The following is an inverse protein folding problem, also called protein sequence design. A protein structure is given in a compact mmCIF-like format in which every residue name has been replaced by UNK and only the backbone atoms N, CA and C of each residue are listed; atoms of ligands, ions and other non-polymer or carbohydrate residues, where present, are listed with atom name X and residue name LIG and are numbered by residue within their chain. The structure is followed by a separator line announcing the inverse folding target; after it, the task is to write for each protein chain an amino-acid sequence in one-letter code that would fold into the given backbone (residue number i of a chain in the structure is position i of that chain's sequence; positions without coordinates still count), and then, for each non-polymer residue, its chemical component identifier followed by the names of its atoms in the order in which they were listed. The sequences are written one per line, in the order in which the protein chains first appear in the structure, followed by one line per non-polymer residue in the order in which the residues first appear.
data_IF_726498831842
#
_entry.id   IF_726498831842
#
_cell.length_a   1.000
_cell.length_b   1.000
_cell.length_c   1.000
_cell.angle_alpha   90.00
_cell.angle_beta   90.00
_cell.angle_gamma   90.00
#
_symmetry.space_group_name_H-M   'P 1'
#
loop_
_entity.id
_entity.type
_entity.pdbx_description
1 polymer ?
#
# COMPACT_ATOMS: atom_id res chain seq x y z
N UNK A 1 -16.15 28.27 19.49
CA UNK A 1 -16.20 26.41 19.07
C UNK A 1 -15.21 25.95 20.07
N UNK A 2 -16.07 24.48 20.35
CA UNK A 2 -14.87 23.73 21.20
C UNK A 2 -13.65 23.63 20.96
N UNK A 3 -12.37 23.94 22.06
CA UNK A 3 -11.52 23.20 21.85
C UNK A 3 -11.17 21.65 22.01
N UNK A 4 -10.09 21.04 21.45
CA UNK A 4 -10.63 19.33 21.48
C UNK A 4 -9.68 19.05 21.96
N UNK A 5 -9.34 19.73 23.61
CA UNK A 5 -9.10 18.67 25.12
C UNK A 5 -9.85 18.10 25.35
N UNK A 6 -9.22 16.62 26.07
CA UNK A 6 -9.67 15.65 26.21
C UNK A 6 -10.44 15.90 27.69
N UNK A 7 -11.57 16.40 28.14
CA UNK A 7 -12.33 16.76 29.09
C UNK A 7 -12.62 15.90 29.74
N UNK A 8 -12.73 14.53 29.17
CA UNK A 8 -13.00 12.91 30.41
C UNK A 8 -11.48 12.81 31.08
N UNK A 9 -10.81 12.98 30.81
CA UNK A 9 -9.30 12.78 31.96
C UNK A 9 -8.42 14.20 32.19
N UNK A 10 -9.34 15.46 32.74
CA UNK A 10 -8.74 16.49 32.82
C UNK A 10 -8.44 16.11 34.16
N UNK A 11 -8.73 15.39 35.23
CA UNK A 11 -8.85 15.17 36.28
C UNK A 11 -7.38 14.00 36.89
N UNK A 12 -6.74 13.38 35.97
CA UNK A 12 -5.68 12.98 35.31
C UNK A 12 -4.50 14.11 35.56
N UNK A 13 -3.49 14.17 36.78
CA UNK A 13 -2.37 14.60 36.74
C UNK A 13 -1.45 13.12 36.38
N UNK A 14 -1.39 12.64 36.51
CA UNK A 14 0.06 11.07 35.77
C UNK A 14 -0.57 10.78 34.60
N UNK A 15 0.07 11.01 33.31
CA UNK A 15 -0.60 10.02 32.45
C UNK A 15 0.65 9.43 31.85
N UNK A 16 1.80 9.29 32.78
CA UNK A 16 2.63 8.62 31.91
C UNK A 16 2.86 7.23 30.88
N UNK A 17 2.02 6.28 31.64
CA UNK A 17 1.70 5.14 30.77
C UNK A 17 0.53 5.08 29.87
N UNK A 18 -0.29 6.07 29.55
CA UNK A 18 -1.30 6.90 28.72
C UNK A 18 -0.62 7.31 27.69
N UNK A 19 0.10 7.90 27.69
CA UNK A 19 1.19 9.09 26.70
C UNK A 19 1.97 8.17 26.16
N UNK A 20 2.83 7.36 26.63
CA UNK A 20 3.27 6.16 26.56
C UNK A 20 2.63 5.43 25.54
N UNK A 21 1.74 4.60 25.60
CA UNK A 21 0.60 4.07 24.59
C UNK A 21 0.40 4.88 23.36
N UNK A 22 0.04 5.88 23.79
CA UNK A 22 -0.08 6.95 22.65
C UNK A 22 0.66 7.26 21.55
N UNK A 23 2.09 7.42 22.14
CA UNK A 23 3.38 7.63 21.39
C UNK A 23 3.28 6.82 20.84
N UNK A 24 3.79 5.84 21.44
CA UNK A 24 4.13 4.12 20.49
C UNK A 24 2.79 3.48 19.75
N UNK A 25 1.99 3.81 19.61
CA UNK A 25 0.77 3.94 18.43
C UNK A 25 0.36 5.08 17.35
N UNK A 26 0.84 5.73 17.88
CA UNK A 26 1.18 7.38 17.23
C UNK A 26 2.59 6.88 15.84
N UNK A 27 3.40 6.14 16.73
CA UNK A 27 4.60 5.85 16.17
C UNK A 27 4.22 4.92 15.03
N UNK A 28 3.05 3.25 15.13
CA UNK A 28 3.13 2.78 14.64
C UNK A 28 1.99 3.13 13.05
N UNK A 29 1.04 4.09 13.68
CA UNK A 29 0.49 4.82 12.94
C UNK A 29 0.81 5.18 11.01
N UNK A 30 2.05 6.06 11.84
CA UNK A 30 3.27 6.67 10.73
C UNK A 30 3.99 5.86 10.43
N UNK A 31 4.22 4.60 11.04
CA UNK A 31 5.02 3.82 10.17
C UNK A 31 4.03 3.01 8.83
N UNK A 32 3.12 2.58 9.26
CA UNK A 32 1.63 1.94 8.47
C UNK A 32 1.51 2.76 7.60
N UNK A 33 1.21 4.23 7.58
CA UNK A 33 1.08 5.13 7.01
C UNK A 33 2.12 5.50 5.63
N UNK A 34 3.69 5.39 5.89
CA UNK A 34 4.28 5.51 4.68
C UNK A 34 4.56 3.93 4.26
N UNK A 35 4.50 3.17 4.93
CA UNK A 35 4.26 1.80 4.56
C UNK A 35 3.44 1.63 3.28
N UNK A 36 2.02 1.92 3.55
CA UNK A 36 1.23 2.05 2.37
C UNK A 36 1.57 2.69 1.29
N UNK A 37 2.41 4.12 1.34
CA UNK A 37 2.60 5.09 0.19
C UNK A 37 4.19 3.79 -0.59
N UNK A 38 4.52 3.55 0.04
CA UNK A 38 5.86 3.33 -0.37
C UNK A 38 5.75 1.59 -0.87
N UNK A 39 5.04 0.85 -0.52
CA UNK A 39 4.72 -0.28 -0.61
C UNK A 39 3.66 -0.31 -2.56
N UNK A 40 3.12 0.91 -2.77
CA UNK A 40 2.30 0.90 -4.24
C UNK A 40 3.71 1.10 -5.07
N UNK A 41 4.36 2.23 -4.25
CA UNK A 41 5.61 2.07 -5.55
C UNK A 41 6.63 1.44 -5.58
N UNK A 42 6.73 0.34 -4.53
CA UNK A 42 7.91 -0.59 -4.70
C UNK A 42 7.50 -1.95 -5.72
N UNK A 43 5.86 -1.98 -5.99
CA UNK A 43 4.79 -3.21 -6.88
C UNK A 43 5.50 -2.46 -8.09
N UNK A 44 4.83 -1.13 -7.94
CA UNK A 44 5.23 -0.62 -9.45
C UNK A 44 6.74 -0.53 -10.06
N UNK A 45 7.66 -0.17 -9.09
CA UNK A 45 9.44 -0.96 -9.49
C UNK A 45 9.39 -2.19 -9.64
N UNK A 46 8.87 -3.20 -8.54
CA UNK A 46 9.02 -4.60 -9.40
C UNK A 46 7.84 -5.11 -10.64
N UNK A 47 7.24 -4.68 -11.25
CA UNK A 47 6.34 -4.49 -12.45
C UNK A 47 7.80 -4.27 -13.56
N UNK A 48 8.48 -2.61 -13.33
CA UNK A 48 9.23 -2.32 -14.32
C UNK A 48 10.32 -3.27 -14.53
N UNK A 49 10.86 -3.79 -13.45
CA UNK A 49 12.40 -4.56 -13.19
C UNK A 49 11.74 -6.03 -13.91
N UNK A 50 10.62 -6.59 -13.33
CA UNK A 50 10.42 -7.85 -13.88
C UNK A 50 9.77 -7.97 -15.46
N UNK A 51 9.53 -6.56 -16.00
CA UNK A 51 9.07 -6.38 -17.61
C UNK A 51 10.84 -6.40 -18.23
N UNK A 52 11.69 -5.51 -17.57
CA UNK A 52 13.01 -4.84 -18.27
C UNK A 52 13.98 -6.38 -18.06
N UNK A 53 13.81 -7.09 -16.98
CA UNK A 53 15.15 -8.33 -16.63
C UNK A 53 14.15 -9.44 -16.63
N UNK A 54 13.29 -9.88 -17.62
CA UNK A 54 12.53 -10.99 -17.65
C UNK A 54 13.23 -12.16 -17.45
N UNK A 55 14.62 -12.50 -17.58
CA UNK A 55 15.35 -13.84 -17.64
C UNK A 55 16.16 -13.59 -16.02
N UNK A 56 16.68 -12.90 -15.76
CA UNK A 56 17.26 -12.19 -14.24
C UNK A 56 15.93 -12.65 -13.08
N UNK A 57 14.74 -12.05 -13.91
CA UNK A 57 13.72 -12.25 -12.86
C UNK A 57 12.88 -13.74 -12.61
N UNK A 58 13.48 -14.38 -14.01
CA UNK A 58 13.17 -16.25 -13.52
C UNK A 58 13.71 -16.74 -12.63
N UNK A 59 14.75 -16.33 -12.66
CA UNK A 59 16.31 -17.48 -11.95
C UNK A 59 16.30 -16.96 -10.07
N UNK A 60 16.03 -15.27 -10.21
CA UNK A 60 16.07 -15.14 -8.87
C UNK A 60 14.59 -14.28 -8.15
N UNK A 61 13.36 -14.23 -8.54
CA UNK A 61 12.49 -13.65 -8.14
C UNK A 61 11.94 -13.58 -6.88
N UNK A 62 12.46 -14.49 -5.95
CA UNK A 62 12.32 -14.63 -4.17
C UNK A 62 13.35 -13.78 -4.02
N UNK A 63 14.56 -13.63 -4.30
CA UNK A 63 15.61 -12.48 -3.86
C UNK A 63 15.56 -11.36 -4.06
N UNK A 64 14.76 -11.19 -5.18
CA UNK A 64 14.25 -9.56 -5.73
C UNK A 64 13.28 -8.93 -4.86
N UNK A 65 12.27 -10.18 -4.54
CA UNK A 65 10.96 -9.57 -4.04
C UNK A 65 11.86 -9.29 -1.80
N UNK A 66 12.25 -10.26 -1.65
CA UNK A 66 13.06 -9.89 -0.34
C UNK A 66 14.00 -8.71 0.21
N UNK A 67 14.65 -8.02 -1.18
CA UNK A 67 15.29 -7.26 -1.56
C UNK A 67 14.37 -6.26 -1.44
N UNK A 68 13.69 -5.91 -2.65
CA UNK A 68 12.59 -4.91 -2.19
C UNK A 68 11.67 -4.77 -0.75
N UNK A 69 11.01 -5.83 -0.13
CA UNK A 69 10.48 -5.74 0.44
C UNK A 69 11.49 -5.02 1.87
N UNK A 70 12.78 -5.69 2.15
CA UNK A 70 13.46 -4.80 2.94
C UNK A 70 13.60 -3.59 3.09
N UNK A 71 13.68 -3.19 1.35
CA UNK A 71 14.29 -1.57 1.40
C UNK A 71 12.84 -0.91 1.65
N UNK A 72 11.77 -1.35 1.40
CA UNK A 72 9.97 -0.96 1.92
C UNK A 72 10.12 -1.26 3.91
N UNK A 73 10.51 -1.79 4.08
CA UNK A 73 10.27 -1.94 5.93
C UNK A 73 11.23 -1.19 6.07
N UNK A 74 12.67 -0.72 5.68
CA UNK A 74 13.83 0.37 6.28
C UNK A 74 13.55 1.90 6.00
N UNK A 75 12.82 1.78 4.74
CA UNK A 75 12.78 3.02 4.58
C UNK A 75 11.07 3.88 5.19
N UNK A 76 10.40 2.86 5.34
CA UNK A 76 8.95 3.18 6.09
C UNK A 76 9.20 3.55 7.21
N UNK A 77 10.33 2.48 8.02
CA UNK A 77 10.52 2.64 9.56
C UNK A 77 11.32 4.02 9.67
N UNK A 78 12.56 4.41 9.01
CA UNK A 78 13.10 5.42 8.66
C UNK A 78 12.34 7.11 9.00
N UNK A 79 11.36 6.97 7.78
CA UNK A 79 10.56 8.02 7.63
C UNK A 79 9.87 8.17 8.60
N UNK A 80 9.10 7.06 9.49
CA UNK A 80 7.17 7.13 10.25
C UNK A 80 8.77 7.73 11.54
N UNK A 81 9.89 7.22 11.54
CA UNK A 81 10.26 7.14 13.08
C UNK A 81 10.69 8.58 13.35
N UNK A 82 11.69 9.47 11.83
CA UNK A 82 11.99 10.50 11.83
C UNK A 82 10.57 11.64 11.98
N UNK A 83 9.83 11.17 11.08
CA UNK A 83 8.74 12.02 10.75
C UNK A 83 8.01 12.26 12.55
N UNK A 84 7.65 11.12 13.20
CA UNK A 84 7.29 11.20 14.57
C UNK A 84 7.95 11.97 15.74
N UNK A 85 9.38 11.77 15.86
CA UNK A 85 10.40 12.23 16.50
C UNK A 85 9.97 13.67 16.60
N UNK A 86 10.77 13.69 15.26
CA UNK A 86 10.49 15.69 14.86
C UNK A 86 9.32 16.22 15.26
N UNK A 87 8.28 15.83 14.77
CA UNK A 87 6.94 16.54 14.88
C UNK A 87 6.44 16.33 16.86
N UNK A 88 6.60 15.35 17.28
CA UNK A 88 6.27 15.00 18.72
C UNK A 88 7.12 15.71 19.96
N UNK A 89 8.40 15.44 19.37
CA UNK A 89 9.31 15.87 20.36
C UNK A 89 9.57 17.01 20.21
N UNK A 90 10.23 17.33 19.16
CA UNK A 90 10.94 18.61 18.85
C UNK A 90 10.17 19.92 18.82
N UNK A 91 9.04 19.59 17.66
CA UNK A 91 8.35 20.72 17.38
C UNK A 91 7.18 20.86 18.65
N UNK A 92 6.21 19.94 19.11
CA UNK A 92 5.01 20.07 19.63
C UNK A 92 5.57 19.43 21.16
N UNK A 93 7.10 19.72 21.78
CA UNK A 93 7.50 19.73 23.21
C UNK A 93 6.79 18.89 24.02
N UNK A 94 6.45 17.69 23.40
CA UNK A 94 5.42 16.93 24.14
C UNK A 94 6.05 16.20 25.52
N UNK A 95 5.70 16.40 26.56
CA UNK A 95 6.11 15.79 27.99
C UNK A 95 4.90 14.68 28.37
N UNK A 96 5.99 13.92 28.17
CA UNK A 96 5.21 12.14 28.53
C UNK A 96 4.43 12.25 29.61
N UNK A 97 4.76 13.22 30.24
CA UNK A 97 4.46 13.00 32.00
C UNK A 97 2.86 13.80 31.49
N UNK A 98 2.51 15.11 31.25
CA UNK A 98 1.81 15.99 31.50
C UNK A 98 0.92 16.32 29.79
N UNK A 99 1.40 15.76 29.18
CA UNK A 99 0.57 16.05 27.77
C UNK A 99 -0.76 15.50 27.69
N UNK A 100 -1.42 16.50 27.40
CA UNK A 100 -2.95 16.02 26.78
C UNK A 100 -3.22 16.30 25.61
N UNK A 101 -2.23 16.49 24.28
CA UNK A 101 -2.40 16.28 23.00
C UNK A 101 -2.37 15.21 22.10
N UNK A 102 -3.19 14.88 21.10
CA UNK A 102 -3.05 13.72 19.93
C UNK A 102 -1.40 13.46 20.18
N UNK A 103 -1.07 12.02 20.08
CA UNK A 103 -0.03 12.08 19.49
C UNK A 103 0.23 11.76 18.28
N UNK A 104 -1.00 11.85 17.38
CA UNK A 104 -0.58 11.78 15.93
C UNK A 104 -0.63 12.61 15.29
N UNK A 105 0.45 12.57 14.09
CA UNK A 105 1.29 14.30 13.81
C UNK A 105 -0.09 15.17 12.88
N UNK A 106 -0.48 13.88 12.08
CA UNK A 106 -1.66 14.77 11.38
C UNK A 106 -2.89 15.30 12.06
N UNK A 107 -3.14 14.90 13.53
CA UNK A 107 -4.03 15.75 13.99
C UNK A 107 -3.65 17.20 14.59
N UNK A 108 -2.45 16.88 14.50
CA UNK A 108 -1.74 18.40 15.11
C UNK A 108 -1.53 19.23 14.17
N UNK A 109 -0.42 18.69 13.30
CA UNK A 109 -0.12 19.80 12.19
C UNK A 109 -1.20 19.50 10.51
N UNK A 110 -1.82 20.64 10.08
CA UNK A 110 -2.37 20.20 9.03
C UNK A 110 -1.27 19.95 7.67
N UNK A 111 -0.36 20.34 7.94
CA UNK A 111 1.17 21.05 7.06
C UNK A 111 1.16 19.42 6.69
N UNK A 112 1.29 18.30 7.48
CA UNK A 112 1.33 16.89 7.73
C UNK A 112 0.74 16.23 6.81
N UNK A 113 -0.76 16.68 7.14
CA UNK A 113 -1.64 15.98 5.89
C UNK A 113 -1.72 16.39 4.59
N UNK A 114 -1.38 17.69 4.28
CA UNK A 114 -0.99 18.37 3.03
C UNK A 114 0.02 17.61 2.17
N UNK A 115 1.17 17.85 3.06
CA UNK A 115 2.67 16.95 2.44
C UNK A 115 2.19 15.73 1.81
N UNK A 116 1.89 15.14 3.11
CA UNK A 116 1.84 13.50 3.02
C UNK A 116 0.55 13.28 1.72
N UNK A 117 0.07 13.72 1.90
CA UNK A 117 -1.21 13.14 0.52
C UNK A 117 -0.87 14.23 -0.74
N UNK A 118 -0.22 15.12 -0.80
CA UNK A 118 0.23 15.42 -1.64
C UNK A 118 1.42 14.46 -2.50
N UNK A 119 2.45 14.50 -1.57
CA UNK A 119 3.71 13.52 -2.02
C UNK A 119 2.89 12.07 -2.65
N UNK A 120 1.95 11.70 -2.07
CA UNK A 120 1.19 10.59 -2.17
C UNK A 120 1.05 10.76 -3.69
N UNK A 121 -0.07 11.58 -3.73
CA UNK A 121 -0.90 11.85 -5.37
C UNK A 121 -0.22 12.01 -6.01
N UNK A 122 0.92 13.00 -6.04
CA UNK A 122 2.01 12.90 -7.22
C UNK A 122 3.15 11.64 -7.31
N UNK A 123 3.66 10.93 -6.62
CA UNK A 123 4.39 10.07 -6.80
C UNK A 123 2.95 9.10 -7.44
N UNK A 124 1.80 8.42 -6.58
CA UNK A 124 1.07 7.52 -7.07
C UNK A 124 0.45 8.35 -8.87
N UNK A 125 0.19 9.03 -8.89
CA UNK A 125 -0.03 9.58 -10.03
C UNK A 125 0.93 9.51 -11.45
N UNK A 126 1.87 9.90 -11.05
CA UNK A 126 3.43 9.22 -11.72
C UNK A 126 3.71 7.95 -12.25
N UNK A 127 3.39 7.08 -10.67
CA UNK A 127 3.46 5.79 -11.14
C UNK A 127 2.23 4.95 -11.63
N UNK A 128 0.81 5.56 -11.66
CA UNK A 128 -0.06 4.96 -12.08
C UNK A 128 0.11 5.67 -14.09
N UNK A 129 0.52 6.36 -14.21
CA UNK A 129 0.57 6.99 -15.88
C UNK A 129 1.98 5.88 -16.55
N UNK A 130 2.84 5.59 -15.61
CA UNK A 130 4.44 4.85 -15.76
C UNK A 130 3.54 3.44 -15.91
N UNK A 131 2.51 2.77 -14.82
CA UNK A 131 2.35 1.52 -14.84
C UNK A 131 1.19 1.14 -16.32
N UNK A 132 -0.09 2.03 -16.59
CA UNK A 132 -0.26 2.20 -17.52
C UNK A 132 0.33 2.37 -18.91
N UNK A 133 1.30 2.60 -19.25
CA UNK A 133 2.56 2.74 -20.24
C UNK A 133 2.98 1.53 -20.12
N UNK A 134 3.87 1.06 -19.25
CA UNK A 134 4.51 -0.48 -18.96
C UNK A 134 3.21 -1.41 -19.69
N UNK A 135 1.88 -1.43 -19.54
CA UNK A 135 1.07 -2.43 -19.60
C UNK A 135 0.78 -2.46 -21.39
N UNK A 136 0.57 -0.57 -21.77
CA UNK A 136 0.23 -0.70 -23.66
C UNK A 136 2.18 -1.71 -23.86
N UNK A 137 2.92 -0.94 -23.01
CA UNK A 137 4.60 -1.95 -24.56
C UNK A 137 4.49 -3.62 -24.00
N UNK A 138 4.58 -4.24 -22.94
CA UNK A 138 4.22 -5.28 -22.72
C UNK A 138 2.98 -6.06 -22.99
N UNK A 139 2.12 -5.43 -23.43
CA UNK A 139 0.80 -5.60 -24.48
C UNK A 139 1.23 -5.98 -26.20
N UNK A 140 2.20 -4.75 -26.67
CA UNK A 140 3.14 -5.27 -27.65
C UNK A 140 3.79 -6.48 -27.77
N UNK A 141 4.55 -6.14 -26.83
CA UNK A 141 6.24 -6.68 -27.27
C UNK A 141 5.88 -8.29 -26.68
N UNK A 142 4.29 -8.57 -25.98
CA UNK A 142 3.71 -9.94 -26.08
C UNK A 142 3.33 -10.77 -27.44
N UNK A 143 2.62 -9.58 -27.84
CA UNK A 143 2.47 -10.02 -29.32
C UNK A 143 3.53 -10.27 -30.56
N UNK A 144 4.72 -9.82 -30.20
CA UNK A 144 5.96 -10.40 -30.84
C UNK A 144 6.71 -11.38 -30.09
N UNK A 145 6.03 -12.04 -29.88
CA UNK A 145 5.85 -13.74 -29.34
C UNK A 145 7.63 -14.41 -29.63
N UNK A 146 8.44 -13.63 -31.05
CA UNK A 146 9.13 -14.77 -31.13
C UNK A 146 10.71 -14.19 -30.11
N UNK A 147 10.63 -13.31 -29.54
CA UNK A 147 12.10 -13.16 -28.58
C UNK A 147 12.18 -13.57 -27.53
N UNK A 148 11.10 -14.48 -26.96
CA UNK A 148 11.51 -14.85 -25.70
C UNK A 148 11.56 -16.44 -26.13
N UNK A 149 12.65 -16.59 -25.49
CA UNK A 149 13.41 -17.96 -25.91
C UNK A 149 13.20 -19.15 -24.61
N UNK A 150 12.61 -19.09 -23.87
CA UNK A 150 11.62 -19.99 -22.71
C UNK A 150 9.81 -19.97 -22.73
N UNK A 151 9.58 -21.15 -22.24
CA UNK A 151 8.28 -21.05 -21.83
C UNK A 151 8.02 -20.38 -20.83
N UNK A 152 9.08 -20.73 -19.78
CA UNK A 152 8.44 -19.98 -18.40
C UNK A 152 8.65 -18.59 -18.75
N UNK A 153 9.85 -18.29 -19.05
CA UNK A 153 9.69 -16.66 -19.61
C UNK A 153 8.45 -16.12 -20.30
N UNK A 154 7.87 -16.50 -21.24
CA UNK A 154 6.24 -16.53 -21.76
C UNK A 154 5.28 -16.80 -20.77
N UNK A 155 4.93 -17.54 -19.88
CA UNK A 155 4.63 -17.77 -18.71
C UNK A 155 4.49 -16.24 -17.61
N UNK A 156 5.61 -16.25 -17.44
CA UNK A 156 5.81 -14.90 -16.23
C UNK A 156 5.51 -13.23 -17.00
N UNK A 157 5.67 -13.65 -18.13
CA UNK A 157 5.39 -12.44 -18.91
C UNK A 157 4.01 -12.02 -19.04
N UNK A 158 3.14 -13.25 -18.80
CA UNK A 158 1.64 -13.21 -18.51
C UNK A 158 1.22 -13.17 -17.49
N UNK A 159 2.13 -13.46 -16.32
CA UNK A 159 1.54 -13.64 -14.89
C UNK A 159 1.72 -11.87 -14.65
N UNK A 160 2.89 -11.02 -15.16
CA UNK A 160 3.36 -9.90 -15.38
C UNK A 160 2.34 -9.03 -15.84
N UNK A 161 1.71 -9.46 -16.58
CA UNK A 161 0.78 -8.78 -17.76
C UNK A 161 -0.33 -8.47 -16.75
N UNK A 162 -1.16 -9.57 -16.16
CA UNK A 162 -2.37 -9.84 -15.31
C UNK A 162 -2.16 -9.00 -14.08
N UNK A 163 -0.86 -9.17 -13.32
CA UNK A 163 -0.47 -8.21 -12.17
C UNK A 163 -0.43 -6.77 -12.44
N UNK A 164 0.37 -5.95 -13.32
CA UNK A 164 0.58 -4.81 -13.85
C UNK A 164 -1.10 -4.55 -14.18
N UNK A 165 -1.76 -5.28 -14.68
CA UNK A 165 -3.49 -4.74 -14.79
C UNK A 165 -4.04 -5.05 -13.69
N UNK A 166 -3.98 -5.42 -13.05
CA UNK A 166 -4.60 -4.89 -11.19
C UNK A 166 -4.09 -3.91 -10.68
N UNK A 167 -2.44 -3.64 -10.71
CA UNK A 167 -1.79 -2.73 -9.73
C UNK A 167 -2.33 -1.63 -10.43
N UNK A 168 -1.93 -1.38 -11.54
CA UNK A 168 -2.54 -0.20 -12.39
C UNK A 168 -3.70 0.75 -12.17
N UNK A 169 -5.14 -0.27 -11.89
CA UNK A 169 -6.20 0.62 -11.24
C UNK A 169 -6.19 0.78 -10.07
N UNK A 170 -5.89 0.12 -9.35
CA UNK A 170 -5.62 0.44 -7.97
C UNK A 170 -4.68 1.32 -7.42
N UNK A 171 -3.47 1.71 -8.13
CA UNK A 171 -2.74 2.80 -8.50
C UNK A 171 -3.00 3.99 -8.36
N UNK A 172 -4.14 3.70 -9.78
CA UNK A 172 -4.72 5.31 -10.02
C UNK A 172 -5.59 5.55 -8.90
N UNK A 173 -6.61 4.87 -8.54
CA UNK A 173 -7.80 4.86 -7.19
C UNK A 173 -6.90 5.34 -6.03
N UNK A 174 -5.55 4.97 -5.21
CA UNK A 174 -4.87 5.28 -4.39
C UNK A 174 -4.55 7.08 -5.24
N UNK A 175 -4.03 7.37 -6.18
CA UNK A 175 -3.81 8.87 -6.45
C UNK A 175 -5.17 9.73 -6.36
N UNK A 176 -6.60 8.87 -6.77
CA UNK A 176 -7.43 9.87 -6.26
C UNK A 176 -7.74 9.82 -4.76
N UNK A 177 -7.74 8.93 -4.22
CA UNK A 177 -7.86 8.91 -2.50
C UNK A 177 -6.81 9.83 -2.21
N UNK A 178 -5.65 10.17 -2.17
CA UNK A 178 -4.75 10.85 -1.83
C UNK A 178 -5.26 12.31 -2.44
N UNK A 179 -5.67 12.44 -3.88
CA UNK A 179 -6.27 13.58 -4.24
C UNK A 179 -6.99 14.64 -3.56
N UNK A 180 -7.99 13.65 -3.23
CA UNK A 180 -9.09 13.71 -2.12
C UNK A 180 -8.85 14.76 -0.28
N UNK A 181 -7.88 13.94 0.04
CA UNK A 181 -6.94 13.83 1.34
C UNK A 181 -6.53 14.82 1.25
N UNK A 182 -5.62 15.32 0.28
CA UNK A 182 -5.02 17.06 -0.41
C UNK A 182 -6.27 17.88 -0.49
N UNK A 183 -6.77 17.38 -0.67
CA UNK A 183 -8.39 18.64 -0.96
C UNK A 183 -8.81 18.82 0.67
N UNK A 184 -9.13 17.84 1.42
CA UNK A 184 -9.42 18.01 3.04
C UNK A 184 -8.67 18.82 3.52
N UNK A 185 -7.27 18.45 3.16
CA UNK A 185 -6.15 18.83 4.51
C UNK A 185 -5.88 20.33 4.08
N UNK A 186 -6.11 20.91 2.72
CA UNK A 186 -6.09 22.46 1.96
C UNK A 186 -7.01 23.21 2.85
N UNK A 187 -8.71 22.24 2.72
CA UNK A 187 -9.70 22.48 3.89
C UNK A 187 -9.72 23.20 5.10
N UNK A 188 -8.77 21.89 5.52
CA UNK A 188 -8.39 22.15 6.60
C UNK A 188 -7.36 23.61 7.39
N UNK A 189 -6.67 23.70 6.69
CA UNK A 189 -5.57 24.73 6.53
C UNK A 189 -6.48 25.79 6.35
N UNK A 190 -6.99 26.26 5.81
CA UNK A 190 -8.53 27.58 5.68
C UNK A 190 -9.26 27.16 7.10
N UNK A 191 -9.40 26.26 7.45
CA UNK A 191 -10.35 26.45 8.89
C UNK A 191 -9.23 26.84 10.07
N UNK A 192 -8.05 26.06 9.71
CA UNK A 192 -7.19 26.56 11.25
C UNK A 192 -6.66 27.87 10.91
N UNK A 193 -6.21 28.45 9.80
CA UNK A 193 -6.56 30.28 9.90
C UNK A 193 -7.22 30.61 10.30
N UNK A 194 -8.58 30.76 10.42
CA UNK A 194 -9.92 31.42 10.67
C UNK A 194 -10.06 31.11 12.27
N UNK A 195 -10.11 29.51 12.46
CA UNK A 195 -10.33 29.96 13.59
C UNK A 195 -9.41 29.00 14.64
N UNK A 196 -7.95 29.05 14.51
CA UNK A 196 -7.32 28.45 15.22
C UNK A 196 -6.57 27.09 15.23
N UNK A 197 -5.94 26.31 15.95
CA UNK A 197 -5.92 25.03 15.79
C UNK A 197 -6.28 24.53 17.15
N UNK A 198 -6.53 23.06 17.00
CA UNK A 198 -7.11 22.25 17.97
C UNK A 198 -8.31 22.43 17.67
N UNK A 199 -9.30 22.63 16.57
CA UNK A 199 -11.09 22.97 17.02
C UNK A 199 -11.37 21.39 16.34
N UNK A 200 -12.91 21.55 17.23
CA UNK A 200 -13.14 19.80 16.51
C UNK A 200 -13.54 19.52 15.19
N UNK A 201 -13.46 20.71 14.37
CA UNK A 201 -14.21 20.44 12.91
C UNK A 201 -12.44 20.65 12.80
N UNK A 202 -11.15 20.56 13.02
CA UNK A 202 -9.91 20.35 12.15
C UNK A 202 -9.78 18.97 12.69
N UNK A 203 -10.37 18.34 13.83
CA UNK A 203 -9.84 16.82 14.13
C UNK A 203 -10.76 16.46 13.37
N UNK A 204 -11.88 16.78 12.81
CA UNK A 204 -12.89 15.43 12.19
C UNK A 204 -12.24 15.46 10.97
N UNK A 205 -11.66 16.65 10.42
CA UNK A 205 -11.46 16.60 8.85
C UNK A 205 -10.19 15.72 8.92
N UNK A 206 -9.22 15.57 10.12
CA UNK A 206 -7.99 14.97 10.11
C UNK A 206 -8.70 13.45 10.26
N UNK A 207 -9.76 12.87 10.95
CA UNK A 207 -10.54 11.74 10.83
C UNK A 207 -11.05 11.06 9.47
N UNK A 208 -11.81 12.37 8.70
CA UNK A 208 -12.09 11.74 7.60
C UNK A 208 -10.88 11.56 6.48
N UNK A 209 -9.57 12.12 6.51
CA UNK A 209 -8.22 11.34 6.34
C UNK A 209 -8.20 10.16 6.33
N UNK A 210 -8.08 9.35 7.13
CA UNK A 210 -8.06 7.93 7.63
C UNK A 210 -9.29 7.11 7.16
N UNK A 211 -10.07 7.77 7.19
CA UNK A 211 -11.61 6.63 6.12
C UNK A 211 -10.90 6.94 4.84
N UNK A 212 -10.60 7.81 4.21
CA UNK A 212 -10.19 7.57 2.76
C UNK A 212 -9.15 6.56 2.62
N UNK A 213 -8.26 6.59 3.67
CA UNK A 213 -7.05 5.62 3.49
C UNK A 213 -7.93 4.40 3.39
N UNK A 214 -8.62 4.19 4.31
CA UNK A 214 -9.38 3.03 4.51
C UNK A 214 -10.20 2.43 3.46
N UNK A 215 -10.98 3.50 2.74
CA UNK A 215 -11.65 2.95 1.65
C UNK A 215 -10.98 3.00 0.80
N UNK A 216 -9.40 3.21 0.47
CA UNK A 216 -8.80 2.51 -0.48
C UNK A 216 -7.92 1.45 -0.15
N UNK A 217 -7.83 0.94 0.52
CA UNK A 217 -7.47 0.11 1.24
C UNK A 217 -8.43 -1.49 0.46
N UNK A 218 -9.70 -0.96 1.08
CA UNK A 218 -11.00 -1.59 0.05
C UNK A 218 -11.11 -1.40 -0.97
N UNK A 219 -10.74 -0.90 -1.91
CA UNK A 219 -10.84 -0.34 -3.05
C UNK A 219 -9.48 -1.24 -4.05
N UNK A 220 -8.61 -1.41 -3.18
CA UNK A 220 -7.05 -1.76 -3.50
C UNK A 220 -7.42 -3.69 -3.33
N UNK A 221 -7.88 -4.20 -2.84
CA UNK A 221 -8.20 -5.59 -2.57
C UNK A 221 -9.29 -6.19 -3.42
N UNK A 222 -9.94 -5.49 -3.38
CA UNK A 222 -11.05 -5.26 -4.74
C UNK A 222 -10.61 -5.28 -6.28
N UNK A 223 -10.07 -4.39 -6.13
CA UNK A 223 -9.32 -4.49 -7.86
C UNK A 223 -8.47 -6.22 -7.54
N UNK A 224 -7.49 -6.02 -6.81
CA UNK A 224 -6.50 -7.44 -6.99
C UNK A 224 -7.57 -8.46 -7.04
N UNK A 225 -8.82 -8.83 -6.33
CA UNK A 225 -9.88 -9.89 -6.50
C UNK A 225 -10.69 -9.62 -8.16
N UNK A 226 -10.67 -8.84 -8.51
CA UNK A 226 -11.31 -8.26 -9.90
C UNK A 226 -10.64 -8.76 -11.02
N UNK A 227 -9.20 -8.61 -11.15
CA UNK A 227 -8.10 -8.49 -12.28
C UNK A 227 -7.07 -9.77 -11.97
N UNK A 228 -7.14 -9.99 -10.85
CA UNK A 228 -6.18 -11.27 -10.74
C UNK A 228 -6.91 -12.77 -10.46
N UNK A 229 -6.89 -13.73 -11.19
CA UNK A 229 -7.85 -14.42 -11.56
C UNK A 229 -7.21 -15.33 -10.35
N UNK A 230 -5.84 -15.68 -10.30
CA UNK A 230 -5.18 -16.97 -9.64
C UNK A 230 -5.28 -16.02 -7.87
N UNK A 231 -5.51 -14.87 -7.53
CA UNK A 231 -5.74 -14.81 -6.33
C UNK A 231 -7.42 -14.79 -6.07
N UNK A 232 -8.41 -14.58 -6.74
CA UNK A 232 -9.71 -14.06 -7.27
C UNK A 232 -10.31 -15.79 -6.95
N UNK A 233 -9.01 -17.13 -7.35
CA UNK A 233 -9.90 -18.12 -7.07
C UNK A 233 -9.67 -19.09 -6.46
N UNK A 234 -8.37 -18.48 -5.28
CA UNK A 234 -7.82 -19.04 -4.15
C UNK A 234 -8.69 -18.52 -3.50
N UNK A 235 -9.03 -17.01 -3.33
CA UNK A 235 -10.25 -16.27 -2.33
C UNK A 235 -11.67 -17.17 -2.43
N UNK A 236 -12.21 -17.26 -3.43
CA UNK A 236 -13.20 -17.93 -3.60
C UNK A 236 -13.36 -19.99 -2.77
N UNK A 237 -12.11 -20.48 -2.94
CA UNK A 237 -12.37 -21.39 -2.57
C UNK A 237 -11.86 -21.25 -0.93
N UNK A 238 -10.90 -20.42 -0.45
CA UNK A 238 -10.80 -20.08 1.16
C UNK A 238 -12.40 -19.80 1.56
N UNK A 239 -12.98 -19.03 1.00
CA UNK A 239 -14.28 -18.91 1.64
C UNK A 239 -15.17 -20.09 1.63
N UNK A 240 -15.31 -20.80 0.55
CA UNK A 240 -16.02 -21.81 0.28
C UNK A 240 -15.87 -22.91 1.75
N UNK A 241 -14.44 -23.15 1.57
CA UNK A 241 -13.98 -23.89 3.14
C UNK A 241 -14.35 -22.83 4.34
N UNK A 242 -14.13 -22.06 4.65
CA UNK A 242 -14.66 -21.25 5.93
C UNK A 242 -16.26 -21.25 6.28
N UNK A 243 -17.22 -21.55 5.00
CA UNK A 243 -18.85 -21.85 5.01
C UNK A 243 -18.35 -23.15 5.42
N UNK A 244 -17.64 -24.13 5.05
CA UNK A 244 -17.61 -25.47 5.27
C UNK A 244 -18.62 -26.64 4.01
N UNK A 245 -18.62 -25.29 3.01
CA UNK A 245 -19.47 -26.05 1.81
C UNK A 245 -18.36 -27.22 1.25
N UNK A 246 -18.83 -28.27 0.54
CA UNK A 246 -18.29 -29.42 0.16
C UNK A 246 -18.16 -29.00 -1.16
N UNK A 247 -16.69 -28.21 -1.64
CA UNK A 247 -16.18 -28.28 -2.96
C UNK A 247 -15.65 -29.14 -3.32
N UNK A 248 -15.97 -30.22 -4.49
CA UNK A 248 -15.54 -31.20 -5.08
C UNK A 248 -13.99 -30.80 -5.48
N UNK A 249 -13.01 -31.47 -5.61
CA UNK A 249 -11.76 -31.53 -5.85
C UNK A 249 -11.18 -30.98 -7.74
N UNK A 250 -11.67 -29.66 -7.90
CA UNK A 250 -11.86 -29.07 -9.12
C UNK A 250 -9.84 -28.99 -9.15
N UNK A 251 -9.54 -30.06 -10.18
CA UNK A 251 -8.57 -29.89 -10.82
C UNK A 251 -7.89 -28.31 -11.13
N UNK A 252 -7.53 -28.15 -10.06
CA UNK A 252 -7.33 -26.17 -10.31
C UNK A 252 -6.03 -26.34 -11.63
N UNK A 253 -6.64 -26.13 -12.76
CA UNK A 253 -5.34 -25.46 -13.93
C UNK A 253 -4.41 -24.47 -13.61
N UNK A 254 -4.56 -23.93 -12.40
CA UNK A 254 -3.63 -23.00 -11.58
C UNK A 254 -1.99 -23.71 -11.28
N UNK A 255 -1.79 -24.58 -10.92
CA UNK A 255 -0.60 -25.02 -11.22
C UNK A 255 0.38 -25.42 -12.09
N UNK A 256 0.17 -24.47 -13.30
CA UNK A 256 0.51 -24.11 -14.62
C UNK A 256 2.43 -24.61 -14.24
N UNK A 257 3.10 -24.37 -13.34
CA UNK A 257 4.43 -25.09 -12.75
C UNK A 257 4.50 -26.51 -13.14
N UNK A 258 3.81 -27.46 -12.25
CA UNK A 258 3.95 -28.27 -12.05
C UNK A 258 3.56 -28.90 -13.72
N UNK A 259 2.25 -28.66 -14.13
CA UNK A 259 1.83 -28.94 -15.54
C UNK A 259 2.98 -28.79 -16.36
N UNK A 260 3.64 -27.65 -16.22
CA UNK A 260 5.01 -27.40 -17.73
C UNK A 260 6.18 -28.65 -17.40
N UNK A 261 6.68 -28.77 -15.92
CA UNK A 261 7.19 -29.54 -15.62
C UNK A 261 7.09 -30.73 -15.94
N UNK A 262 6.23 -31.16 -15.92
CA UNK A 262 5.43 -32.55 -15.80
C UNK A 262 5.06 -32.73 -17.73
N UNK A 263 4.84 -31.65 -18.74
CA UNK A 263 4.89 -31.71 -19.92
C UNK A 263 6.64 -31.89 -20.47
N UNK A 264 7.48 -31.25 -20.19
CA UNK A 264 9.04 -31.16 -20.38
C UNK A 264 9.06 -32.42 -19.95
N UNK A 265 8.73 -33.44 -18.73
CA UNK A 265 8.93 -34.51 -18.11
C UNK A 265 8.74 -35.26 -19.45
N UNK A 266 7.18 -35.25 -19.95
CA UNK A 266 6.46 -35.95 -20.89
C UNK A 266 7.73 -36.07 -22.31
N UNK A 267 8.06 -34.78 -22.44
CA UNK A 267 8.86 -34.28 -23.55
C UNK A 267 10.21 -35.16 -23.41
N UNK A 268 11.16 -35.41 -21.98
CA UNK A 268 11.86 -35.67 -22.30
C UNK A 268 12.06 -36.86 -22.23
N UNK A 269 10.83 -37.72 -21.49
CA UNK A 269 10.51 -39.56 -21.42
C UNK A 269 10.02 -39.94 -23.19
N UNK A 270 10.01 -38.55 -23.82
CA UNK A 270 9.58 -39.46 -25.64
C UNK A 270 10.86 -39.41 -26.72
N UNK A 271 11.94 -38.43 -26.03
CA UNK A 271 12.99 -38.72 -27.03
C UNK A 271 14.11 -39.51 -26.22
N UNK A 272 13.72 -40.13 -25.41
CA UNK A 272 14.98 -41.49 -24.84
C UNK A 272 14.29 -42.42 -25.74
#
# INVERSE_FOLDING_TARGET
MGTYYNNLTIHIVDRFYVNIGCAFFGLLNNIASSSGAISMFMLALERQLAYRWVNIYEDKPRTLGCALGMIMIIQSTTIGLTAWYFVLFYFDNFDVNKSRISCIPTHLHWEWEVTGFGVATVSCSVGAVWLCTLQKHTKVSRQNRLTLSSLSARYQATENLHTTASVAPSMFMYAIGAAMGFLVGLYRRYLVQQYGENTIVSKFLGDVGFVLVDIYTICHLLCILCYNPIIRNGAKRDIKTLLCIKTEPTIVKCDYSKETEAYFGFFKDAWK
#
